data_IF_747991520659
#
_entry.id   IF_747991520659
#
_cell.length_a   1.000
_cell.length_b   1.000
_cell.length_c   1.000
_cell.angle_alpha   90.00
_cell.angle_beta   90.00
_cell.angle_gamma   90.00
#
_symmetry.space_group_name_H-M   'P 1'
#
loop_
_entity.id
_entity.type
_entity.pdbx_description
1 polymer ?
#
# COMPACT_ATOMS: atom_id res chain seq x y z
N UNK A 1 -12.33 1.81 21.57
CA UNK A 1 -11.29 1.43 21.26
C UNK A 1 -11.15 2.38 20.39
N UNK A 2 -9.89 2.42 20.06
CA UNK A 2 -9.39 3.36 19.26
C UNK A 2 -8.86 2.67 17.83
N UNK A 3 -8.48 3.65 16.89
CA UNK A 3 -8.48 3.49 15.31
C UNK A 3 -7.56 2.38 15.29
N UNK A 4 -6.44 2.77 15.95
CA UNK A 4 -5.04 1.88 15.65
C UNK A 4 -4.96 0.51 16.09
N UNK A 5 -5.77 -0.16 17.15
CA UNK A 5 -6.19 -1.24 17.39
C UNK A 5 -7.15 -2.29 16.74
N UNK A 6 -7.91 -1.52 15.75
CA UNK A 6 -8.51 -2.47 14.63
C UNK A 6 -7.74 -2.59 13.38
N UNK A 7 -6.83 -1.56 12.72
CA UNK A 7 -6.14 -1.51 12.19
C UNK A 7 -5.02 -3.16 12.30
N UNK A 8 -4.40 -3.08 13.91
CA UNK A 8 -3.52 -4.37 14.10
C UNK A 8 -4.17 -5.85 14.04
N UNK A 9 -5.88 -5.14 14.36
CA UNK A 9 -6.81 -7.03 14.48
C UNK A 9 -6.39 -7.30 12.88
N UNK A 10 -7.03 -6.09 11.57
CA UNK A 10 -7.01 -6.92 10.53
C UNK A 10 -5.62 -7.21 9.76
N UNK A 11 -4.87 -6.59 10.26
CA UNK A 11 -3.45 -6.86 9.73
C UNK A 11 -2.91 -8.25 10.53
N UNK A 12 -3.31 -8.58 11.67
CA UNK A 12 -2.92 -9.76 12.25
C UNK A 12 -3.88 -11.04 11.42
N UNK A 13 -4.33 -10.46 10.77
CA UNK A 13 -5.36 -11.94 10.04
C UNK A 13 -5.06 -11.84 8.18
N UNK A 14 -3.78 -10.71 8.02
CA UNK A 14 -3.56 -11.47 6.53
C UNK A 14 -2.36 -12.03 6.68
N UNK A 15 -2.37 -13.63 5.34
CA UNK A 15 -1.82 -14.77 5.26
C UNK A 15 0.22 -13.95 5.05
N UNK A 16 0.15 -12.35 4.75
CA UNK A 16 1.21 -11.89 4.27
C UNK A 16 1.94 -10.97 5.45
N UNK A 17 3.35 -11.02 5.07
CA UNK A 17 4.33 -10.85 5.97
C UNK A 17 4.63 -11.37 7.51
N UNK A 18 5.56 -11.65 7.88
CA UNK A 18 5.95 -12.14 9.49
C UNK A 18 5.58 -10.95 10.18
N UNK A 19 6.06 -9.83 9.95
CA UNK A 19 5.93 -8.77 10.91
C UNK A 19 4.79 -7.81 10.61
N UNK A 20 4.00 -7.33 12.20
CA UNK A 20 2.16 -6.72 12.12
C UNK A 20 2.76 -5.20 11.55
N UNK A 21 4.30 -5.15 11.91
CA UNK A 21 4.17 -3.13 11.69
C UNK A 21 4.49 -3.46 9.91
N UNK A 22 4.81 -4.61 9.12
CA UNK A 22 4.85 -4.29 7.66
C UNK A 22 3.30 -4.37 7.16
N UNK A 23 2.61 -5.44 8.11
CA UNK A 23 1.11 -5.51 7.56
C UNK A 23 0.77 -4.35 7.33
N UNK A 24 0.72 -3.12 8.25
CA UNK A 24 0.14 -2.30 8.66
C UNK A 24 0.72 -1.15 7.74
N UNK A 25 2.32 -1.00 7.79
CA UNK A 25 2.35 -0.36 6.33
C UNK A 25 1.79 -0.72 4.68
N UNK A 26 1.85 -2.14 4.70
CA UNK A 26 1.34 -2.37 3.27
C UNK A 26 -0.07 -2.41 3.52
N UNK A 27 -1.20 -2.10 4.55
CA UNK A 27 -2.45 -1.59 4.08
C UNK A 27 -2.40 -0.12 4.33
N UNK A 28 -1.98 0.46 4.35
CA UNK A 28 -1.46 2.10 4.50
C UNK A 28 -1.30 2.19 2.93
N UNK A 29 -0.39 1.56 2.36
CA UNK A 29 -0.03 1.90 1.06
C UNK A 29 -1.06 1.35 0.19
N UNK A 30 -1.44 0.21 0.10
CA UNK A 30 -2.94 -0.04 -0.23
C UNK A 30 -4.19 0.58 -0.16
N UNK A 31 -4.49 1.41 0.71
CA UNK A 31 -5.11 2.49 0.56
C UNK A 31 -4.68 3.40 -0.28
N UNK A 32 -3.95 4.15 -0.04
CA UNK A 32 -2.95 5.22 -0.39
C UNK A 32 -2.83 5.02 -2.08
N UNK A 33 -2.64 3.66 -2.63
CA UNK A 33 -2.56 3.63 -4.04
C UNK A 33 -3.87 3.26 -4.60
N UNK A 34 -4.90 2.43 -4.19
CA UNK A 34 -6.24 2.18 -4.37
C UNK A 34 -6.67 3.62 -4.48
N UNK A 35 -6.48 5.00 -3.54
CA UNK A 35 -7.18 5.77 -3.49
C UNK A 35 -6.62 6.94 -4.62
N UNK A 36 -5.44 6.64 -5.24
CA UNK A 36 -4.81 7.14 -6.06
C UNK A 36 -4.10 8.63 -5.53
N UNK A 37 -3.85 8.51 -4.41
CA UNK A 37 -3.21 9.33 -4.03
C UNK A 37 -1.36 9.11 -4.26
N UNK A 38 -0.92 7.99 -3.95
CA UNK A 38 0.60 7.39 -4.54
C UNK A 38 0.14 6.39 -5.94
N UNK A 39 1.49 6.72 -6.26
CA UNK A 39 1.87 5.42 -7.48
C UNK A 39 2.63 4.46 -7.10
N UNK A 40 2.81 3.09 -8.06
CA UNK A 40 3.28 1.81 -7.69
C UNK A 40 4.72 2.43 -6.89
N UNK A 41 5.12 3.40 -7.92
CA UNK A 41 6.77 3.86 -7.45
C UNK A 41 6.79 4.20 -6.01
N UNK A 42 6.34 5.14 -5.40
CA UNK A 42 5.99 5.87 -4.44
C UNK A 42 5.77 4.70 -3.81
N UNK A 43 4.69 4.06 -3.44
CA UNK A 43 4.52 3.11 -2.78
C UNK A 43 5.58 1.36 -2.67
N UNK A 44 6.25 1.38 -3.44
CA UNK A 44 7.06 0.62 -3.48
C UNK A 44 8.42 1.14 -2.46
N UNK A 45 8.96 2.28 -2.71
CA UNK A 45 9.78 3.45 -1.85
C UNK A 45 9.23 3.28 -0.46
N UNK A 46 7.97 3.38 0.12
CA UNK A 46 7.68 3.71 1.44
C UNK A 46 7.39 2.13 1.81
N UNK A 47 7.42 0.93 1.13
CA UNK A 47 7.65 -0.64 1.88
C UNK A 47 8.68 -0.81 1.42
N UNK A 48 9.71 0.17 1.21
CA UNK A 48 10.82 -0.64 0.69
C UNK A 48 11.66 -1.78 0.20
N UNK A 49 10.52 -1.87 -0.91
CA UNK A 49 10.44 -3.06 -2.13
C UNK A 49 11.12 -2.48 -3.37
N UNK A 50 11.71 -3.39 -3.97
CA UNK A 50 11.89 -3.19 -5.35
C UNK A 50 10.15 -3.01 -6.27
N UNK A 51 9.92 -1.62 -7.01
CA UNK A 51 8.56 -1.50 -7.86
C UNK A 51 8.28 -3.07 -8.84
N UNK A 52 8.80 -4.07 -9.18
CA UNK A 52 8.07 -5.01 -9.43
C UNK A 52 7.72 -5.99 -8.42
N UNK A 53 8.88 -5.97 -7.29
CA UNK A 53 8.61 -7.45 -6.21
C UNK A 53 7.15 -6.93 -5.93
N UNK A 54 6.80 -5.65 -5.60
CA UNK A 54 5.35 -4.97 -5.00
C UNK A 54 4.74 -4.81 -6.11
N UNK A 55 4.64 -5.36 -7.41
CA UNK A 55 3.84 -5.68 -8.11
C UNK A 55 3.73 -6.89 -8.43
N UNK A 56 4.19 -8.14 -8.38
CA UNK A 56 4.26 -9.36 -8.23
C UNK A 56 3.52 -9.58 -6.23
N UNK A 57 3.35 -9.01 -5.43
CA UNK A 57 2.77 -9.11 -4.75
C UNK A 57 1.44 -8.54 -4.66
N UNK A 58 0.81 -7.53 -4.99
CA UNK A 58 -0.44 -7.15 -5.46
C UNK A 58 -1.23 -8.00 -6.37
N UNK A 59 -0.52 -9.19 -7.51
CA UNK A 59 -0.88 -9.50 -8.02
C UNK A 59 -1.69 -11.16 -7.59
N UNK A 60 -0.25 -11.73 -6.75
CA UNK A 60 -0.70 -13.02 -6.08
C UNK A 60 -1.77 -12.67 -4.94
N UNK A 61 -2.26 -11.30 -4.98
CA UNK A 61 -3.07 -11.06 -3.67
C UNK A 61 -4.66 -10.92 -4.84
N UNK A 62 -4.04 -10.83 -5.99
CA UNK A 62 -5.83 -10.47 -7.10
C UNK A 62 -5.90 -8.63 -6.94
N UNK A 63 -4.79 -8.33 -6.40
CA UNK A 63 -5.27 -6.51 -5.86
C UNK A 63 -5.37 -6.04 -7.39
N UNK A 64 -6.14 -5.24 -8.08
CA UNK A 64 -6.12 -4.19 -8.92
C UNK A 64 -5.75 -2.77 -8.58
N UNK A 65 -5.30 -2.17 -8.78
CA UNK A 65 -5.23 -0.60 -8.98
C UNK A 65 -5.11 0.01 -10.35
N UNK A 66 -5.34 1.62 -10.23
CA UNK A 66 -4.89 1.83 -11.34
C UNK A 66 -3.80 3.27 -11.27
N UNK A 67 -3.18 3.43 -12.76
CA UNK A 67 -2.45 4.41 -12.72
C UNK A 67 -2.54 5.67 -12.23
N UNK A 68 -1.98 6.80 -11.80
CA UNK A 68 -1.98 8.23 -11.98
C UNK A 68 -2.14 8.59 -12.96
N UNK A 69 -3.18 9.62 -12.95
CA UNK A 69 -3.15 10.25 -14.21
C UNK A 69 -2.21 11.61 -13.85
N UNK A 70 -2.29 12.91 -14.94
CA UNK A 70 -1.57 13.87 -14.81
C UNK A 70 -1.89 14.89 -13.90
N UNK A 71 -3.23 14.97 -13.13
CA UNK A 71 -4.02 15.67 -11.71
C UNK A 71 -3.51 14.99 -10.58
N UNK A 72 -3.22 13.54 -10.69
CA UNK A 72 -3.10 12.12 -9.47
C UNK A 72 -1.84 12.97 -9.10
N UNK A 73 -1.01 13.37 -10.27
CA UNK A 73 0.96 13.05 -9.91
C UNK A 73 1.14 14.69 -9.53
N UNK A 74 0.23 15.48 -9.97
CA UNK A 74 -0.04 17.11 -9.49
C UNK A 74 0.39 16.98 -7.40
N UNK A 75 -0.93 16.41 -7.06
CA UNK A 75 -0.85 16.03 -6.39
C UNK A 75 0.13 15.24 -5.37
N UNK A 76 0.16 14.08 -5.56
CA UNK A 76 1.19 13.07 -5.51
C UNK A 76 2.90 14.57 -4.95
N UNK A 77 3.07 14.87 -5.93
CA UNK A 77 4.17 15.68 -5.48
C UNK A 77 4.46 16.46 -4.47
N UNK A 78 3.37 16.75 -3.91
CA UNK A 78 3.07 17.26 -2.21
C UNK A 78 2.99 16.40 -1.33
N UNK A 79 3.43 15.12 -1.24
CA UNK A 79 3.55 13.66 -0.36
C UNK A 79 4.19 13.81 0.38
#
# INVERSE_FOLDING_TARGET
>A
MNSTTRLQEIATSLPIFAEPEKKEIFLFVLGALTAKIISLRKAAEVMNFDEEALLQTLDLLGIEFSYLTEEDVTQESVW
#
